data_IF_133216013402
#
_entry.id   IF_133216013402
#
_cell.length_a   1.000
_cell.length_b   1.000
_cell.length_c   1.000
_cell.angle_alpha   90.00
_cell.angle_beta   90.00
_cell.angle_gamma   90.00
#
_symmetry.space_group_name_H-M   'P 1'
#
loop_
_entity.id
_entity.type
_entity.pdbx_description
1 polymer ?
#
# COMPACT_ATOMS: atom_id res chain seq x y z
N UNK A 1 -4.29 17.00 16.73
CA UNK A 1 -5.69 16.59 17.29
C UNK A 1 -5.59 14.95 16.85
N UNK A 2 -6.13 14.17 17.73
CA UNK A 2 -5.82 12.57 17.30
C UNK A 2 -7.26 12.13 16.66
N UNK A 3 -6.95 11.94 16.03
CA UNK A 3 -8.68 10.72 15.54
C UNK A 3 -7.72 8.94 15.55
N UNK A 4 -8.60 8.44 15.89
CA UNK A 4 -8.70 6.74 16.06
C UNK A 4 -8.68 6.53 14.88
N UNK A 5 -8.83 7.20 13.54
CA UNK A 5 -8.91 6.32 12.00
C UNK A 5 -7.56 5.73 12.47
N UNK A 6 -7.70 4.14 11.90
CA UNK A 6 -6.90 3.23 11.46
C UNK A 6 -5.88 3.46 10.24
N UNK A 7 -5.06 3.11 9.44
CA UNK A 7 -4.21 3.49 9.28
C UNK A 7 -4.33 4.11 7.56
N UNK A 8 -5.54 3.55 7.80
CA UNK A 8 -6.84 3.01 6.06
C UNK A 8 -8.21 3.24 6.49
N UNK A 9 -8.07 4.29 7.55
CA UNK A 9 -9.78 4.51 7.78
C UNK A 9 -10.35 5.26 6.57
N UNK A 10 -9.87 6.38 5.89
CA UNK A 10 -10.02 7.24 4.53
C UNK A 10 -10.75 6.31 3.68
N UNK A 11 -10.04 4.94 3.08
CA UNK A 11 -10.61 4.19 2.32
C UNK A 11 -12.00 3.36 2.56
N UNK A 12 -11.90 2.89 3.82
CA UNK A 12 -13.44 2.86 4.21
C UNK A 12 -14.22 3.33 4.35
N UNK A 13 -14.10 4.52 4.79
CA UNK A 13 -15.09 5.89 5.17
C UNK A 13 -15.49 6.04 3.05
N UNK A 14 -14.25 5.96 2.22
CA UNK A 14 -14.86 6.43 0.78
C UNK A 14 -15.83 5.53 0.24
N UNK A 15 -15.31 3.82 0.78
CA UNK A 15 -16.29 2.79 0.42
C UNK A 15 -17.61 3.05 1.12
N UNK A 16 -17.97 3.24 2.29
CA UNK A 16 -18.90 3.40 2.99
C UNK A 16 -19.83 4.49 2.52
N UNK A 17 -19.57 5.90 2.76
CA UNK A 17 -19.79 6.75 1.91
C UNK A 17 -20.16 6.65 0.21
N UNK A 18 -19.55 6.11 -0.47
CA UNK A 18 -19.85 5.73 -2.03
C UNK A 18 -20.81 5.06 -2.06
N UNK A 19 -21.11 3.85 -1.21
CA UNK A 19 -22.17 2.96 -1.25
C UNK A 19 -23.24 3.56 -0.54
N UNK A 20 -23.56 4.14 0.37
CA UNK A 20 -24.63 4.71 1.05
C UNK A 20 -24.97 5.73 0.41
N UNK A 21 -24.61 6.75 -0.22
CA UNK A 21 -24.89 7.98 -0.91
C UNK A 21 -25.07 7.86 -2.77
N UNK A 22 -24.08 6.89 -2.97
CA UNK A 22 -24.81 6.60 -4.95
C UNK A 22 -25.07 5.25 -4.99
N UNK A 23 -24.75 4.52 -4.00
CA UNK A 23 -25.63 3.03 -4.31
C UNK A 23 -26.88 2.92 -3.44
N UNK A 24 -26.91 3.04 -2.05
CA UNK A 24 -28.49 2.97 -1.78
C UNK A 24 -28.95 4.11 -1.72
N UNK A 25 -28.83 5.41 -1.35
CA UNK A 25 -29.33 6.84 -1.47
C UNK A 25 -29.92 7.06 -2.86
N UNK A 26 -28.58 6.60 -3.73
CA UNK A 26 -28.36 7.02 -5.77
C UNK A 26 -29.38 6.44 -6.06
N UNK A 27 -29.35 4.82 -5.95
CA UNK A 27 -30.37 4.29 -6.24
C UNK A 27 -32.16 4.36 -5.72
N UNK A 28 -32.21 4.77 -4.98
CA UNK A 28 -33.48 4.71 -4.23
C UNK A 28 -34.17 6.20 -4.93
N UNK A 29 -33.47 7.45 -5.18
CA UNK A 29 -33.78 8.33 -5.00
C UNK A 29 -34.02 8.64 -6.74
N UNK A 30 -33.25 8.14 -7.53
CA UNK A 30 -33.73 8.42 -8.93
C UNK A 30 -33.82 7.09 -9.62
N UNK A 31 -33.75 6.32 -8.80
CA UNK A 31 -34.68 4.77 -9.65
C UNK A 31 -36.37 5.54 -9.17
N UNK A 32 -36.72 6.16 -8.43
CA UNK A 32 -38.20 7.05 -8.84
C UNK A 32 -38.41 7.29 -9.80
N UNK A 33 -37.38 8.32 -10.69
CA UNK A 33 -37.45 9.37 -11.78
C UNK A 33 -37.44 8.07 -12.67
N UNK A 34 -36.25 7.46 -12.84
CA UNK A 34 -35.77 6.56 -13.93
C UNK A 34 -35.25 5.78 -13.54
N UNK A 35 -35.27 4.38 -13.70
CA UNK A 35 -34.12 3.18 -13.58
C UNK A 35 -32.58 3.33 -14.08
N UNK A 36 -32.92 3.82 -15.30
CA UNK A 36 -31.38 4.04 -15.55
C UNK A 36 -30.53 5.16 -14.54
N UNK A 37 -31.34 6.00 -14.71
CA UNK A 37 -30.15 7.32 -13.49
C UNK A 37 -30.10 6.00 -12.29
N UNK A 38 -30.87 5.47 -11.92
CA UNK A 38 -30.62 4.51 -10.54
C UNK A 38 -29.69 3.37 -10.76
N UNK A 39 -29.62 2.87 -11.73
CA UNK A 39 -28.49 1.84 -12.60
C UNK A 39 -26.97 2.68 -12.63
N UNK A 40 -27.02 4.03 -13.11
CA UNK A 40 -25.62 4.46 -13.36
C UNK A 40 -25.28 5.36 -11.92
N UNK A 41 -25.87 5.55 -10.91
CA UNK A 41 -25.86 6.16 -9.48
C UNK A 41 -25.14 4.95 -8.92
N UNK A 42 -25.70 3.78 -8.71
CA UNK A 42 -25.12 2.36 -8.52
C UNK A 42 -23.21 1.93 -9.23
N UNK A 43 -23.43 2.23 -10.38
CA UNK A 43 -22.19 2.22 -11.35
C UNK A 43 -21.20 3.05 -10.94
N UNK A 44 -21.45 4.88 -10.11
CA UNK A 44 -20.90 5.58 -9.79
C UNK A 44 -20.74 5.02 -8.82
N UNK A 45 -21.23 4.14 -7.93
CA UNK A 45 -20.77 4.11 -6.25
C UNK A 45 -19.22 2.90 -6.73
N UNK A 46 -19.90 1.96 -7.20
CA UNK A 46 -18.96 1.39 -7.89
C UNK A 46 -18.03 1.87 -8.37
N UNK A 47 -17.23 2.81 -9.20
CA UNK A 47 -16.30 3.37 -9.74
C UNK A 47 -15.09 4.48 -8.75
N UNK A 48 -15.96 4.77 -7.43
CA UNK A 48 -15.72 5.56 -6.48
C UNK A 48 -15.00 4.82 -5.87
N UNK A 49 -15.75 3.47 -5.45
CA UNK A 49 -15.17 2.24 -4.76
C UNK A 49 -13.96 1.35 -5.18
N UNK A 50 -13.95 1.18 -6.81
CA UNK A 50 -12.58 0.04 -7.14
C UNK A 50 -12.22 0.65 -7.85
N UNK A 51 -12.83 1.78 -8.43
CA UNK A 51 -11.82 2.69 -9.87
C UNK A 51 -10.42 3.81 -9.10
N UNK A 52 -11.69 4.21 -7.66
CA UNK A 52 -10.15 5.33 -7.52
C UNK A 52 -8.59 4.34 -6.94
N UNK A 53 -9.36 3.26 -6.73
CA UNK A 53 -8.05 2.13 -5.95
C UNK A 53 -7.39 1.32 -7.64
N UNK A 54 -7.92 1.64 -8.73
CA UNK A 54 -7.20 0.48 -9.79
C UNK A 54 -6.42 1.89 -9.87
N UNK A 55 -6.91 3.08 -10.12
CA UNK A 55 -6.11 4.56 -11.04
C UNK A 55 -4.84 4.28 -9.96
N UNK A 56 -4.79 4.64 -8.47
CA UNK A 56 -3.63 4.65 -7.88
C UNK A 56 -2.50 3.86 -7.94
N UNK A 57 -3.24 2.50 -8.48
CA UNK A 57 -2.04 1.17 -8.51
C UNK A 57 -1.18 1.58 -9.76
N UNK A 58 -2.37 1.84 -10.57
CA UNK A 58 -1.57 2.17 -12.21
C UNK A 58 -0.48 3.51 -12.11
N UNK A 59 -1.06 4.33 -11.36
CA UNK A 59 -0.34 5.59 -11.19
C UNK A 59 1.22 5.17 -10.86
N UNK A 60 0.99 4.39 -9.79
CA UNK A 60 2.47 4.04 -8.22
C UNK A 60 3.10 3.20 -9.26
N UNK A 61 1.99 1.86 -10.19
CA UNK A 61 3.33 1.23 -11.31
C UNK A 61 3.96 1.74 -12.32
N UNK A 62 3.12 3.10 -12.70
CA UNK A 62 3.99 3.79 -13.95
C UNK A 62 5.18 4.97 -13.08
N UNK A 63 4.98 4.91 -11.88
CA UNK A 63 5.85 5.63 -11.48
C UNK A 63 7.22 4.93 -10.79
N UNK A 64 6.98 3.73 -10.35
CA UNK A 64 8.09 2.69 -10.02
C UNK A 64 8.72 2.27 -11.51
N UNK A 65 7.93 2.16 -12.48
CA UNK A 65 8.71 1.69 -13.82
C UNK A 65 9.72 2.93 -14.14
N UNK A 66 9.57 3.96 -14.30
CA UNK A 66 9.88 5.21 -14.57
C UNK A 66 11.25 5.52 -13.76
N UNK A 67 11.46 4.67 -12.83
CA UNK A 67 12.50 5.04 -11.71
C UNK A 67 13.55 3.87 -11.83
N UNK A 68 13.34 2.20 -11.80
CA UNK A 68 13.97 1.13 -11.87
C UNK A 68 14.22 0.98 -13.11
N UNK A 69 12.85 1.04 -14.27
CA UNK A 69 12.57 0.22 -15.51
C UNK A 69 12.81 -1.02 -15.48
N UNK A 70 12.24 -1.31 -13.80
CA UNK A 70 11.59 -3.00 -13.93
C UNK A 70 10.14 -3.35 -13.67
N UNK A 71 9.96 -4.34 -14.37
CA UNK A 71 7.79 -4.88 -13.81
C UNK A 71 7.85 -4.93 -12.19
N UNK A 72 7.52 -4.25 -11.89
CA UNK A 72 6.78 -4.82 -10.75
C UNK A 72 6.18 -6.03 -10.24
N UNK A 73 6.65 -7.06 -9.39
CA UNK A 73 5.94 -7.98 -9.19
C UNK A 73 5.08 -8.18 -8.40
N UNK A 74 5.50 -7.25 -6.93
CA UNK A 74 4.43 -7.22 -5.83
C UNK A 74 4.13 -5.77 -6.09
N UNK A 75 2.79 -5.39 -5.40
CA UNK A 75 2.47 -3.85 -5.19
C UNK A 75 1.58 -4.21 -3.35
N UNK A 76 1.79 -3.64 -2.60
CA UNK A 76 1.23 -3.81 -1.25
C UNK A 76 0.83 -2.40 -0.86
N UNK A 77 -0.36 -2.45 -0.36
CA UNK A 77 -0.82 -0.92 0.37
C UNK A 77 -0.13 -0.76 1.99
N UNK A 78 0.88 0.73 1.74
CA UNK A 78 1.93 0.98 3.36
C UNK A 78 1.81 1.94 3.84
N UNK A 79 1.68 2.60 5.17
CA UNK A 79 2.07 3.16 5.24
C UNK A 79 3.24 3.45 6.24
N UNK A 80 3.92 4.35 5.95
CA UNK A 80 5.48 4.52 6.12
C UNK A 80 5.91 5.36 7.23
N UNK A 81 6.33 4.79 8.76
CA UNK A 81 6.49 5.66 9.59
C UNK A 81 7.68 6.32 9.84
N UNK A 82 7.58 7.43 10.42
CA UNK A 82 8.78 8.83 10.34
C UNK A 82 8.03 9.81 9.19
N UNK A 83 7.61 9.41 8.62
CA UNK A 83 6.42 10.56 7.75
C UNK A 83 5.16 10.54 7.51
N UNK A 84 4.43 9.68 8.53
CA UNK A 84 3.48 9.55 8.11
C UNK A 84 2.68 9.23 6.49
N UNK A 85 3.52 8.66 5.86
CA UNK A 85 3.37 8.91 4.27
C UNK A 85 2.26 7.27 3.97
N UNK A 86 0.86 7.64 3.32
CA UNK A 86 0.35 6.84 2.30
C UNK A 86 1.13 6.34 1.61
N UNK A 87 1.29 5.41 0.87
CA UNK A 87 1.73 4.98 -0.45
C UNK A 87 1.84 3.58 -0.96
N UNK A 88 2.50 2.85 -1.55
CA UNK A 88 2.41 1.61 -1.91
C UNK A 88 4.16 0.71 -1.89
N UNK A 89 4.26 -0.28 -1.38
CA UNK A 89 5.43 -0.71 -1.38
C UNK A 89 5.44 -1.87 -2.42
N UNK A 90 6.12 -1.37 -3.41
CA UNK A 90 6.64 -1.88 -4.77
C UNK A 90 8.15 -3.25 -4.51
N UNK A 91 7.81 -4.76 -4.92
CA UNK A 91 8.75 -5.42 -5.06
C UNK A 91 9.11 -5.57 -6.88
N UNK A 92 10.31 -5.92 -7.02
CA UNK A 92 10.43 -5.68 -8.66
C UNK A 92 11.58 -6.93 -7.81
N UNK A 93 12.67 -7.31 -8.93
CA UNK A 93 13.45 -8.39 -9.53
C UNK A 93 14.89 -8.15 -8.01
N UNK A 94 15.31 -6.53 -8.15
CA UNK A 94 16.66 -6.17 -7.47
C UNK A 94 16.11 -5.40 -6.44
N UNK A 95 15.19 -4.68 -6.31
CA UNK A 95 14.46 -3.32 -6.11
C UNK A 95 13.32 -3.09 -4.96
N UNK A 96 13.37 -2.62 -4.00
CA UNK A 96 12.28 -2.36 -2.73
C UNK A 96 12.35 -1.01 -3.14
N UNK A 97 10.94 -0.19 -3.72
CA UNK A 97 10.13 1.16 -3.30
C UNK A 97 9.30 1.24 -2.65
N UNK A 98 9.41 2.64 -1.87
CA UNK A 98 8.48 2.86 -1.39
C UNK A 98 7.93 4.09 -1.98
N UNK A 99 6.68 3.81 -2.80
CA UNK A 99 5.71 5.15 -3.70
C UNK A 99 5.10 5.61 -3.29
N UNK A 100 5.13 7.28 -3.21
CA UNK A 100 3.67 7.60 -2.16
C UNK A 100 2.76 7.78 -3.18
N UNK A 101 1.57 7.67 -3.15
CA UNK A 101 0.47 8.09 -3.99
C UNK A 101 0.30 9.65 -5.09
N UNK A 102 0.83 10.14 -4.02
CA UNK A 102 1.05 11.44 -4.20
C UNK A 102 2.36 12.47 -3.70
N UNK A 103 3.63 12.68 -4.19
CA UNK A 103 4.31 13.59 -4.13
C UNK A 103 5.26 12.39 -4.86
N UNK A 104 7.16 12.79 -4.73
CA UNK A 104 7.60 12.12 -5.20
C UNK A 104 8.73 11.06 -4.80
N UNK A 105 8.81 9.72 -5.06
CA UNK A 105 9.38 8.64 -4.80
C UNK A 105 10.89 9.32 -4.19
N UNK A 106 11.00 8.69 -3.28
CA UNK A 106 12.58 9.01 -2.26
C UNK A 106 12.84 8.02 -1.53
N UNK A 107 12.55 6.40 -1.90
CA UNK A 107 12.81 5.42 -0.92
C UNK A 107 13.10 4.46 -2.30
N UNK A 108 14.26 4.12 -2.52
CA UNK A 108 14.55 3.13 -3.21
C UNK A 108 16.01 2.33 -2.65
N UNK A 109 15.68 1.01 -2.67
CA UNK A 109 16.30 0.00 -1.62
C UNK A 109 16.87 -1.40 -2.68
N UNK A 110 18.42 -0.96 -2.72
CA UNK A 110 18.41 -2.40 -3.80
C UNK A 110 18.60 -4.06 -2.93
N UNK A 111 18.13 -4.61 -3.47
CA UNK A 111 17.15 -6.07 -2.22
C UNK A 111 18.96 -6.45 -1.66
N UNK A 112 20.04 -6.54 -1.82
CA UNK A 112 21.08 -6.88 -1.69
C UNK A 112 21.63 -5.76 -0.45
N UNK A 113 20.92 -4.92 -0.35
CA UNK A 113 21.31 -3.55 0.75
C UNK A 113 20.14 -4.07 1.76
N UNK A 114 19.15 -5.39 2.04
CA UNK A 114 18.57 -5.44 3.04
C UNK A 114 19.50 -6.24 3.41
N UNK A 115 19.94 -6.31 4.87
CA UNK A 115 20.54 -7.36 5.79
C UNK A 115 19.58 -7.77 6.87
N UNK A 116 18.45 -7.01 6.67
CA UNK A 116 17.66 -7.52 7.90
C UNK A 116 16.15 -7.16 7.82
N UNK A 117 15.22 -8.06 8.15
CA UNK A 117 13.74 -8.20 8.02
C UNK A 117 13.20 -8.19 8.88
N UNK A 118 11.81 -7.43 9.59
CA UNK A 118 11.33 -7.88 10.76
C UNK A 118 10.01 -7.83 10.52
N UNK A 119 8.84 -8.59 10.77
CA UNK A 119 7.49 -8.95 10.58
C UNK A 119 7.18 -9.20 12.18
N UNK A 120 6.01 -7.98 12.23
CA UNK A 120 5.61 -7.76 13.55
C UNK A 120 3.99 -7.27 13.40
N UNK A 121 2.66 -8.11 13.69
CA UNK A 121 1.48 -8.21 13.31
C UNK A 121 1.09 -7.57 12.40
N UNK A 122 0.98 -6.47 12.04
CA UNK A 122 1.07 -5.49 10.81
C UNK A 122 1.84 -4.58 10.42
N UNK A 123 2.95 -4.71 11.19
CA UNK A 123 4.31 -3.63 10.62
C UNK A 123 5.35 -4.65 10.18
N UNK A 124 6.47 -4.04 9.09
CA UNK A 124 7.23 -4.34 8.10
C UNK A 124 8.37 -3.79 8.48
N UNK A 125 9.70 -3.63 9.53
CA UNK A 125 10.50 -3.21 9.62
C UNK A 125 12.05 -3.76 8.09
N UNK A 126 12.53 -3.29 7.53
CA UNK A 126 13.60 -3.18 6.46
C UNK A 126 14.84 -2.75 7.04
N UNK A 127 15.72 -3.44 7.38
CA UNK A 127 17.09 -2.74 8.05
C UNK A 127 18.24 -2.65 6.84
N UNK A 128 18.14 -1.36 6.03
CA UNK A 128 19.20 -1.64 4.89
C UNK A 128 20.89 -0.77 5.14
N UNK A 129 21.88 -1.35 4.99
CA UNK A 129 22.95 -1.06 4.66
C UNK A 129 22.98 0.16 3.54
N UNK A 130 23.53 1.31 3.93
CA UNK A 130 23.86 1.89 2.80
C UNK A 130 25.83 2.60 3.78
N UNK A 131 26.20 3.11 1.99
CA UNK A 131 27.79 2.45 2.37
C UNK A 131 28.84 3.10 3.88
N UNK A 132 27.68 4.35 4.61
CA UNK A 132 28.59 4.98 5.86
C UNK A 132 26.91 4.33 7.36
N UNK A 133 26.08 3.74 6.73
CA UNK A 133 24.91 3.32 7.95
C UNK A 133 24.16 2.41 7.78
N UNK A 134 23.71 1.88 8.67
CA UNK A 134 22.08 1.27 8.19
C UNK A 134 21.03 2.44 8.67
N UNK A 135 20.28 1.94 7.95
CA UNK A 135 18.93 2.62 7.97
C UNK A 135 17.64 1.61 7.83
N UNK A 136 16.54 2.13 8.81
CA UNK A 136 15.81 1.28 9.37
C UNK A 136 14.62 1.84 8.77
N UNK A 137 14.11 1.28 7.80
CA UNK A 137 12.68 1.67 6.94
C UNK A 137 10.81 0.93 7.97
N UNK A 138 10.60 1.66 8.55
CA UNK A 138 9.43 0.84 9.24
C UNK A 138 8.06 1.21 8.31
N UNK A 139 7.43 -0.12 8.13
CA UNK A 139 6.08 0.65 7.47
C UNK A 139 4.99 -0.38 8.24
N UNK A 140 3.30 0.03 8.32
CA UNK A 140 2.56 -0.73 8.08
C UNK A 140 1.75 -1.42 7.10
N UNK A 141 1.83 -2.09 6.97
CA UNK A 141 1.14 -3.17 6.08
C UNK A 141 -0.62 -3.64 6.10
N UNK A 142 -1.50 -3.46 5.40
CA UNK A 142 -2.88 -4.39 5.24
C UNK A 142 -3.03 -5.64 5.46
N UNK A 143 -2.27 -6.39 4.50
CA UNK A 143 -1.95 -7.65 4.44
C UNK A 143 -0.66 -8.17 4.48
N UNK A 144 -0.55 -9.20 5.30
CA UNK A 144 0.69 -9.90 5.48
C UNK A 144 0.98 -11.06 4.97
N UNK A 145 0.04 -11.52 4.55
CA UNK A 145 0.31 -13.28 4.04
C UNK A 145 1.18 -13.07 2.47
N UNK A 146 0.57 -12.68 1.73
CA UNK A 146 0.88 -11.97 0.20
C UNK A 146 2.58 -11.60 0.56
N UNK A 147 3.01 -10.75 1.47
CA UNK A 147 3.77 -9.77 1.19
C UNK A 147 5.24 -11.16 2.17
N UNK A 148 4.89 -11.57 2.84
CA UNK A 148 6.01 -12.26 4.21
C UNK A 148 6.35 -13.54 3.01
N UNK A 149 5.29 -14.03 2.27
CA UNK A 149 5.88 -15.09 1.00
C UNK A 149 6.73 -14.59 0.06
N UNK A 150 6.15 -13.35 -0.27
CA UNK A 150 7.13 -12.88 -1.59
C UNK A 150 8.45 -12.37 -1.32
N UNK A 151 8.66 -12.20 0.07
CA UNK A 151 9.71 -11.79 0.46
C UNK A 151 10.97 -12.91 0.97
N UNK A 152 10.02 -13.69 1.72
CA UNK A 152 10.96 -14.93 1.80
C UNK A 152 11.21 -15.85 0.51
N UNK A 153 10.51 -15.81 -0.17
CA UNK A 153 10.82 -16.18 -1.53
C UNK A 153 12.06 -15.69 -2.25
N UNK A 154 12.06 -13.91 -2.51
CA UNK A 154 12.99 -13.34 -2.93
C UNK A 154 14.32 -13.29 -2.58
N UNK A 155 14.81 -13.09 -0.77
CA UNK A 155 15.83 -12.94 0.00
C UNK A 155 16.43 -14.12 1.10
N UNK A 156 15.36 -15.36 0.28
CA UNK A 156 15.64 -16.27 1.48
C UNK A 156 14.83 -15.85 2.94
N UNK A 157 14.91 -16.80 3.62
CA UNK A 157 14.49 -17.15 5.55
C UNK A 157 15.48 -16.13 6.14
N UNK A 158 14.77 -15.16 6.89
CA UNK A 158 15.53 -14.59 7.80
C UNK A 158 16.24 -15.06 8.77
N UNK A 159 17.34 -14.49 9.25
CA UNK A 159 18.12 -15.23 10.17
C UNK A 159 17.91 -14.61 11.54
N UNK A 160 17.42 -15.43 12.36
CA UNK A 160 16.50 -15.16 13.72
C UNK A 160 17.57 -14.28 14.86
N UNK A 161 17.63 -13.67 15.80
CA UNK A 161 18.26 -13.16 16.27
C UNK A 161 18.60 -14.01 17.32
N UNK A 162 19.81 -14.74 17.67
CA UNK A 162 20.26 -15.22 19.09
C UNK A 162 19.94 -13.50 20.45
N UNK A 163 19.26 -13.92 20.77
CA UNK A 163 19.79 -13.16 22.20
C UNK A 163 21.35 -12.86 22.57
N UNK A 164 22.14 -12.23 22.65
CA UNK A 164 23.33 -12.10 23.26
C UNK A 164 22.81 -11.75 24.35
N UNK A 165 22.94 -12.40 25.66
CA UNK A 165 22.89 -11.79 26.93
C UNK A 165 24.07 -11.45 27.36
N UNK A 166 23.97 -9.62 27.29
CA UNK A 166 25.23 -9.52 28.42
C UNK A 166 24.86 -9.50 29.75
#
# INVERSE_FOLDING_TARGET
>A
MGGMSGPFADKYIRYILGWLVLGIFGIYYFGQTSMWLGLTSFLGAFIVTFGFDIVFRQIVKRKARKIVKQKPEALVDVLRHGQEKKGYLIFTRDYVLFVPVFGKVKTVIELDQIVRRQFDRSMVEIIARFPNRYRVFSFTVLFKGKLKELIDEKMGKSQSYKYEET
#
